data_IF_585686970831
#
_entry.id   IF_585686970831
#
_cell.length_a   1.000
_cell.length_b   1.000
_cell.length_c   1.000
_cell.angle_alpha   90.00
_cell.angle_beta   90.00
_cell.angle_gamma   90.00
#
_symmetry.space_group_name_H-M   'P 1'
#
loop_
_entity.id
_entity.type
_entity.pdbx_description
1 polymer ?
#
# COMPACT_ATOMS: atom_id res chain seq x y z
N UNK A 1 -21.70 -14.12 11.16
CA UNK A 1 -20.73 -12.84 10.47
C UNK A 1 -21.17 -12.83 8.69
N UNK A 2 -21.84 -12.42 8.13
CA UNK A 2 -21.96 -12.35 6.62
C UNK A 2 -20.97 -11.75 6.16
N UNK A 3 -20.06 -12.00 5.93
CA UNK A 3 -18.69 -11.39 5.47
C UNK A 3 -17.92 -9.75 5.97
N UNK A 4 -17.02 -10.05 6.43
CA UNK A 4 -16.73 -8.64 6.98
C UNK A 4 -15.26 -8.50 5.66
N UNK A 5 -15.87 -6.87 5.33
CA UNK A 5 -15.33 -5.97 4.17
C UNK A 5 -14.77 -4.77 4.92
N UNK A 6 -13.27 -4.87 4.75
CA UNK A 6 -12.35 -3.39 5.34
C UNK A 6 -11.43 -3.41 4.52
N UNK A 7 -11.27 -1.88 4.22
CA UNK A 7 -10.26 -0.92 3.48
C UNK A 7 -9.13 -0.56 4.09
N UNK A 8 -7.64 -0.44 4.32
CA UNK A 8 -6.64 0.14 4.42
C UNK A 8 -6.00 0.88 3.81
N UNK A 9 -5.70 1.77 3.68
CA UNK A 9 -5.26 2.69 2.76
C UNK A 9 -4.27 3.61 3.56
N UNK A 10 -2.58 3.85 3.30
CA UNK A 10 -1.82 4.70 3.69
C UNK A 10 -0.81 5.25 2.71
N UNK A 11 -0.70 6.36 3.22
CA UNK A 11 0.38 7.17 2.15
C UNK A 11 1.52 7.96 3.17
N UNK A 12 2.61 7.77 2.61
CA UNK A 12 3.91 8.14 3.05
C UNK A 12 4.73 9.22 2.31
N UNK A 13 5.36 10.05 2.87
CA UNK A 13 6.22 10.76 2.35
C UNK A 13 7.60 10.73 2.90
N UNK A 14 8.67 10.11 2.18
CA UNK A 14 10.02 10.18 2.02
C UNK A 14 11.13 11.44 1.88
N UNK A 15 11.72 11.39 3.19
CA UNK A 15 11.92 12.58 3.39
C UNK A 15 14.01 12.71 2.89
N UNK A 16 13.99 11.30 2.31
CA UNK A 16 15.73 11.58 1.56
C UNK A 16 16.62 12.60 0.58
N UNK A 17 17.48 12.51 0.22
CA UNK A 17 17.97 13.16 -0.49
C UNK A 17 17.27 12.77 -1.85
N UNK A 18 17.31 14.02 -2.58
CA UNK A 18 16.74 13.85 -4.47
C UNK A 18 17.03 13.21 -5.21
N UNK A 19 18.58 12.33 -4.78
CA UNK A 19 19.38 11.41 -5.42
C UNK A 19 18.94 10.04 -4.65
N UNK A 20 17.81 9.69 -3.52
CA UNK A 20 17.11 7.91 -3.54
C UNK A 20 16.06 8.12 -4.85
N UNK A 21 15.82 8.97 -5.29
CA UNK A 21 14.57 9.01 -6.24
C UNK A 21 14.46 9.06 -7.47
N UNK A 22 16.16 8.64 -8.27
CA UNK A 22 16.19 8.15 -9.42
C UNK A 22 17.57 10.20 -10.16
N UNK A 23 17.89 9.80 -11.45
CA UNK A 23 18.23 10.85 -11.37
C UNK A 23 17.54 12.41 -11.36
N UNK A 24 18.09 13.19 -10.70
CA UNK A 24 17.99 14.62 -10.28
C UNK A 24 17.29 15.30 -11.32
N UNK A 25 17.43 15.33 -12.55
CA UNK A 25 17.34 16.03 -13.70
C UNK A 25 15.63 15.67 -14.24
N UNK A 26 15.47 14.22 -13.37
CA UNK A 26 14.05 14.23 -13.55
C UNK A 26 12.90 14.15 -12.24
N UNK A 27 13.72 14.24 -11.21
CA UNK A 27 12.86 14.51 -9.89
C UNK A 27 12.13 15.46 -10.07
N UNK A 28 10.84 15.55 -9.21
CA UNK A 28 9.87 16.47 -9.22
C UNK A 28 9.72 15.73 -7.35
N UNK A 29 8.39 16.76 -6.69
CA UNK A 29 8.40 16.27 -5.36
C UNK A 29 7.64 15.41 -4.78
N UNK A 30 6.74 14.78 -6.24
CA UNK A 30 5.66 14.09 -6.06
C UNK A 30 6.63 12.48 -6.13
N UNK A 31 7.76 12.38 -6.87
CA UNK A 31 8.24 11.28 -6.29
C UNK A 31 8.59 10.86 -4.91
N UNK A 32 8.80 11.47 -3.90
CA UNK A 32 8.47 11.23 -2.79
C UNK A 32 7.28 10.30 -2.05
N UNK A 33 6.55 10.73 -2.71
CA UNK A 33 5.21 9.82 -2.13
C UNK A 33 5.23 8.46 -2.88
N UNK A 34 4.81 7.75 -1.38
CA UNK A 34 4.36 6.21 -2.00
C UNK A 34 2.91 6.22 -1.41
N UNK A 35 2.34 4.65 -1.69
CA UNK A 35 0.94 4.53 -1.51
C UNK A 35 0.69 2.91 -0.87
N UNK A 36 0.00 3.02 0.21
CA UNK A 36 -0.25 1.58 0.46
C UNK A 36 -1.64 1.23 -0.02
N UNK A 37 -2.26 0.49 0.29
CA UNK A 37 -3.62 -0.02 -0.85
C UNK A 37 -3.75 -1.37 -0.12
N UNK A 38 -4.56 -1.64 1.11
CA UNK A 38 -4.75 -3.02 1.81
C UNK A 38 -6.75 -3.46 1.44
N UNK A 39 -7.42 -4.01 1.07
CA UNK A 39 -8.14 -4.81 1.30
C UNK A 39 -8.21 -5.94 1.46
N UNK A 40 -8.70 -6.10 2.64
CA UNK A 40 -9.24 -7.17 4.00
C UNK A 40 -10.67 -7.85 3.90
N UNK A 41 -10.77 -9.06 3.22
CA UNK A 41 -12.24 -9.59 3.88
C UNK A 41 -11.78 -10.80 4.54
N UNK A 42 -12.69 -11.24 5.08
CA UNK A 42 -13.08 -12.23 6.26
C UNK A 42 -14.21 -12.44 6.51
N UNK A 43 -14.30 -14.09 6.85
CA UNK A 43 -15.51 -14.79 6.71
C UNK A 43 -15.67 -15.81 7.55
N UNK A 44 -16.39 -15.94 8.60
CA UNK A 44 -16.74 -16.83 9.96
C UNK A 44 -17.81 -17.88 9.16
N UNK A 45 -17.09 -19.10 8.95
CA UNK A 45 -18.06 -20.17 8.07
C UNK A 45 -18.55 -20.94 9.27
N UNK A 46 -18.28 -21.12 10.25
CA UNK A 46 -18.58 -21.84 11.11
C UNK A 46 -18.00 -21.30 12.57
N UNK A 47 -18.41 -21.82 13.15
CA UNK A 47 -17.80 -21.37 14.58
C UNK A 47 -16.76 -21.67 15.16
N UNK A 48 -16.03 -22.75 14.46
CA UNK A 48 -14.59 -23.19 14.86
C UNK A 48 -13.62 -22.92 13.39
N UNK A 49 -14.80 -22.13 12.59
CA UNK A 49 -13.48 -22.11 11.43
C UNK A 49 -14.09 -20.76 10.74
N UNK A 50 -12.91 -19.82 10.79
CA UNK A 50 -13.54 -18.24 9.91
C UNK A 50 -11.56 -17.97 8.69
N UNK A 51 -11.95 -17.32 7.94
CA UNK A 51 -10.86 -17.70 7.12
C UNK A 51 -10.82 -15.71 6.49
N UNK A 52 -9.30 -15.48 6.94
CA UNK A 52 -9.36 -13.79 6.19
C UNK A 52 -8.19 -14.15 4.79
N UNK A 53 -8.48 -13.14 3.61
CA UNK A 53 -7.53 -12.77 3.00
C UNK A 53 -7.55 -11.29 3.06
N UNK A 54 -6.06 -10.81 2.40
CA UNK A 54 -5.56 -9.75 2.45
C UNK A 54 -4.97 -8.93 1.38
N UNK A 55 -5.31 -9.36 0.13
CA UNK A 55 -4.36 -8.81 -0.66
C UNK A 55 -4.01 -7.05 -0.90
N UNK A 56 -2.96 -7.18 -1.47
CA UNK A 56 -1.78 -5.32 -0.90
C UNK A 56 -1.32 -5.05 -2.38
N UNK A 57 -1.36 -3.27 -2.57
CA UNK A 57 -1.35 -3.08 -3.59
C UNK A 57 -0.30 -1.91 -2.80
N UNK A 58 1.23 -1.74 -3.63
CA UNK A 58 2.01 -0.81 -3.30
C UNK A 58 2.52 -0.32 -4.56
N UNK A 59 2.24 1.05 -4.64
CA UNK A 59 2.92 2.08 -5.78
C UNK A 59 3.59 3.08 -5.07
N UNK A 60 4.86 3.26 -5.70
CA UNK A 60 5.77 3.74 -5.80
C UNK A 60 6.21 4.95 -6.82
N UNK A 61 5.54 6.29 -6.81
CA UNK A 61 6.15 7.43 -7.67
C UNK A 61 6.80 7.47 -8.27
N UNK A 62 8.34 7.24 -7.37
CA UNK A 62 9.66 6.69 -7.96
C UNK A 62 9.55 5.48 -7.74
N UNK A 63 10.43 4.97 -9.02
CA UNK A 63 11.26 3.76 -9.11
C UNK A 63 12.92 3.65 -9.41
N UNK A 64 13.26 3.28 -8.32
CA UNK A 64 14.42 2.98 -8.84
C UNK A 64 14.83 2.79 -10.05
N UNK A 65 16.05 2.67 -11.23
CA UNK A 65 16.41 1.98 -11.77
C UNK A 65 17.38 0.56 -11.23
#
# INVERSE_FOLDING_TARGET
MPVSLSYYGNMVIDLRKEEAFGPVERYRDIHRLSYFNQLILARKFSDAFSFQIAPSVIYFNAVPQ
#
